data_IF_803038198329
#
_entry.id   IF_803038198329
#
_cell.length_a   1.000
_cell.length_b   1.000
_cell.length_c   1.000
_cell.angle_alpha   90.00
_cell.angle_beta   90.00
_cell.angle_gamma   90.00
#
_symmetry.space_group_name_H-M   'P 1'
#
loop_
_entity.id
_entity.type
_entity.pdbx_description
1 polymer ?
2 non-polymer ?
3 non-polymer ?
#
# COMPACT_ATOMS: atom_id res chain seq x y z
N UNK A 11 3.41 21.90 5.53
CA UNK A 11 3.83 22.19 6.94
C UNK A 11 4.33 20.93 7.64
N UNK A 12 5.35 21.10 8.48
CA UNK A 12 5.98 20.02 9.19
C UNK A 12 5.31 19.73 10.54
N UNK A 13 5.73 18.63 11.19
CA UNK A 13 5.25 18.18 12.49
C UNK A 13 6.45 17.42 13.08
N UNK A 14 6.80 17.62 14.34
CA UNK A 14 7.95 16.89 14.87
C UNK A 14 7.70 15.53 15.56
N UNK A 15 7.98 14.46 14.83
CA UNK A 15 7.77 13.11 15.34
C UNK A 15 9.02 12.59 16.01
N UNK A 16 8.90 11.50 16.76
CA UNK A 16 10.05 10.92 17.46
C UNK A 16 9.94 9.40 17.53
N UNK A 17 10.86 8.69 16.90
CA UNK A 17 10.86 7.22 16.90
C UNK A 17 10.90 6.65 18.34
N UNK A 18 9.73 6.45 18.93
CA UNK A 18 9.65 5.96 20.30
C UNK A 18 9.90 4.46 20.44
N UNK A 19 9.77 3.73 19.33
CA UNK A 19 10.02 2.27 19.32
C UNK A 19 10.12 1.71 17.89
N UNK A 20 10.74 0.54 17.73
CA UNK A 20 10.93 -0.08 16.40
C UNK A 20 10.99 -1.63 16.52
N UNK A 21 10.59 -2.33 15.46
CA UNK A 21 10.52 -3.79 15.52
C UNK A 21 10.99 -4.44 14.23
N UNK A 22 11.80 -5.48 14.37
CA UNK A 22 12.38 -6.20 13.25
C UNK A 22 11.55 -7.46 13.08
N UNK A 23 10.59 -7.38 12.16
CA UNK A 23 9.65 -8.46 11.87
C UNK A 23 10.33 -9.53 11.09
N UNK A 24 11.48 -9.22 10.52
CA UNK A 24 12.22 -10.21 9.76
C UNK A 24 13.53 -9.59 9.27
N UNK A 25 14.33 -10.40 8.59
CA UNK A 25 15.62 -10.01 8.04
C UNK A 25 15.68 -8.67 7.28
N UNK A 26 14.54 -8.02 7.00
CA UNK A 26 14.60 -6.74 6.29
C UNK A 26 13.33 -5.86 6.28
N UNK A 27 12.41 -6.13 7.20
CA UNK A 27 11.17 -5.35 7.29
C UNK A 27 11.10 -4.89 8.74
N UNK A 28 10.78 -3.63 8.94
CA UNK A 28 10.71 -3.07 10.27
C UNK A 28 9.38 -2.40 10.49
N UNK A 29 8.93 -2.40 11.74
CA UNK A 29 7.72 -1.71 12.10
C UNK A 29 8.18 -0.54 13.00
N UNK A 30 8.20 0.65 12.43
CA UNK A 30 8.60 1.82 13.16
C UNK A 30 7.42 2.43 13.85
N UNK A 31 7.54 2.69 15.16
CA UNK A 31 6.50 3.35 15.95
C UNK A 31 6.88 4.76 16.38
N UNK A 32 6.29 5.72 15.69
CA UNK A 32 6.50 7.13 15.94
C UNK A 32 5.51 7.60 16.95
N UNK A 33 5.77 8.80 17.47
CA UNK A 33 4.92 9.45 18.45
C UNK A 33 4.71 10.88 17.97
N UNK A 34 3.48 11.38 18.13
CA UNK A 34 3.17 12.73 17.68
C UNK A 34 3.51 13.81 18.70
N UNK A 35 3.87 15.00 18.22
CA UNK A 35 4.22 16.11 19.11
C UNK A 35 3.19 16.28 20.23
N UNK A 36 1.97 15.80 20.04
CA UNK A 36 0.95 15.88 21.08
C UNK A 36 0.13 14.60 21.26
N UNK A 37 0.17 14.03 22.46
CA UNK A 37 -0.49 12.80 22.91
C UNK A 37 -2.00 12.78 22.72
N UNK A 38 -2.62 13.95 22.65
CA UNK A 38 -4.05 13.98 22.51
C UNK A 38 -4.50 13.87 21.06
N UNK A 39 -3.56 13.82 20.10
CA UNK A 39 -3.94 13.77 18.68
C UNK A 39 -3.62 12.51 17.91
N UNK A 40 -4.19 12.48 16.72
CA UNK A 40 -3.98 11.39 15.80
C UNK A 40 -3.24 12.00 14.61
N UNK A 41 -2.66 11.14 13.78
CA UNK A 41 -1.98 11.57 12.57
C UNK A 41 -3.02 12.32 11.72
N UNK A 42 -4.27 11.88 11.82
CA UNK A 42 -5.36 12.50 11.09
C UNK A 42 -5.25 12.53 9.57
N UNK A 43 -4.49 11.60 9.02
CA UNK A 43 -4.30 11.48 7.59
C UNK A 43 -5.60 11.07 6.89
N UNK A 44 -6.02 11.82 5.86
CA UNK A 44 -7.24 11.54 5.10
C UNK A 44 -7.08 10.32 4.24
N UNK A 45 -8.01 9.37 4.37
CA UNK A 45 -8.01 8.12 3.61
C UNK A 45 -7.88 8.41 2.10
N UNK A 46 -6.82 7.92 1.48
CA UNK A 46 -6.62 8.17 0.06
C UNK A 46 -5.38 9.00 -0.14
N UNK A 47 -4.97 9.72 0.92
CA UNK A 47 -3.78 10.56 0.87
C UNK A 47 -2.54 10.03 1.62
N UNK A 48 -1.43 10.77 1.57
CA UNK A 48 -0.22 10.28 2.24
C UNK A 48 0.63 11.33 2.96
N UNK A 49 1.70 10.90 3.61
CA UNK A 49 2.61 11.82 4.28
C UNK A 49 4.04 11.66 3.78
N UNK A 50 4.77 12.77 3.78
CA UNK A 50 6.17 12.81 3.36
C UNK A 50 7.09 12.76 4.58
N UNK A 51 7.95 11.74 4.67
CA UNK A 51 8.90 11.68 5.78
C UNK A 51 10.14 12.37 5.24
N UNK A 52 10.39 13.60 5.68
CA UNK A 52 11.55 14.35 5.21
C UNK A 52 12.78 14.09 6.05
N UNK A 53 13.93 14.30 5.43
CA UNK A 53 15.18 14.12 6.12
C UNK A 53 16.23 14.66 5.20
N UNK A 54 17.33 15.15 5.76
CA UNK A 54 18.40 15.64 4.94
C UNK A 54 19.49 14.59 5.11
N UNK A 55 19.88 13.97 4.02
CA UNK A 55 20.93 12.97 4.06
C UNK A 55 22.02 13.28 3.02
N UNK A 56 23.28 13.26 3.49
CA UNK A 56 24.47 13.58 2.70
C UNK A 56 24.62 15.08 2.57
N UNK A 57 23.56 15.71 2.07
CA UNK A 57 23.54 17.14 1.89
C UNK A 57 22.19 17.46 1.33
N UNK A 58 21.54 16.49 0.69
CA UNK A 58 20.21 16.74 0.14
C UNK A 58 19.06 16.23 1.01
N UNK A 59 18.08 17.11 1.17
CA UNK A 59 16.88 16.83 1.94
C UNK A 59 16.00 16.18 0.88
N UNK A 60 15.65 14.91 1.11
CA UNK A 60 14.84 14.14 0.16
C UNK A 60 13.49 13.62 0.62
N UNK A 61 12.43 14.03 -0.07
CA UNK A 61 11.13 13.56 0.30
C UNK A 61 10.80 12.16 -0.22
N UNK A 62 10.11 11.39 0.64
CA UNK A 62 9.67 10.04 0.35
C UNK A 62 8.28 9.83 0.93
N UNK A 63 7.32 9.42 0.09
CA UNK A 63 5.94 9.19 0.53
C UNK A 63 5.82 7.83 1.23
N UNK A 64 5.03 7.79 2.30
CA UNK A 64 4.81 6.57 3.09
C UNK A 64 3.38 6.73 3.60
N UNK A 65 2.64 5.63 3.60
CA UNK A 65 1.26 5.60 4.08
C UNK A 65 1.22 4.77 5.36
N UNK A 66 0.96 5.41 6.52
CA UNK A 66 0.94 4.63 7.75
C UNK A 66 -0.10 3.55 7.72
N UNK A 67 0.14 2.50 8.51
CA UNK A 67 -0.74 1.35 8.59
C UNK A 67 -1.49 1.29 9.92
N UNK A 68 -1.56 2.41 10.61
CA UNK A 68 -2.23 2.41 11.91
C UNK A 68 -3.74 2.66 11.76
N UNK A 69 -4.54 2.19 12.70
CA UNK A 69 -5.98 2.47 12.64
C UNK A 69 -6.05 3.99 12.79
N UNK A 70 -6.71 4.63 11.84
CA UNK A 70 -6.88 6.08 11.76
C UNK A 70 -7.20 6.85 13.05
N UNK A 71 -7.50 6.12 14.12
CA UNK A 71 -7.85 6.71 15.40
C UNK A 71 -6.87 6.40 16.52
N UNK A 72 -5.67 5.91 16.18
CA UNK A 72 -4.69 5.63 17.23
C UNK A 72 -4.26 6.99 17.74
N UNK A 73 -4.36 7.13 19.05
CA UNK A 73 -4.06 8.36 19.73
C UNK A 73 -2.65 8.41 20.30
N UNK A 74 -1.88 9.36 19.78
CA UNK A 74 -0.54 9.56 20.25
C UNK A 74 0.60 8.97 19.44
N UNK A 75 0.32 8.17 18.41
CA UNK A 75 1.39 7.57 17.64
C UNK A 75 0.85 7.06 16.31
N UNK A 76 1.79 6.76 15.39
CA UNK A 76 1.50 6.17 14.09
C UNK A 76 2.61 5.19 13.68
N UNK A 77 2.23 4.07 13.09
CA UNK A 77 3.19 3.05 12.69
C UNK A 77 3.49 3.13 11.20
N UNK A 78 4.73 2.81 10.85
CA UNK A 78 5.21 2.83 9.47
C UNK A 78 5.77 1.44 9.19
N UNK A 79 5.21 0.76 8.19
CA UNK A 79 5.70 -0.58 7.85
C UNK A 79 6.67 -0.32 6.75
N UNK A 80 7.97 -0.54 7.00
CA UNK A 80 9.02 -0.26 6.02
C UNK A 80 9.84 -1.50 5.64
N UNK A 81 10.09 -1.68 4.33
CA UNK A 81 10.92 -2.78 3.80
C UNK A 81 12.26 -2.16 3.42
N UNK A 82 13.28 -2.48 4.21
CA UNK A 82 14.59 -1.88 4.03
C UNK A 82 15.35 -2.29 2.79
N UNK A 83 15.78 -1.28 2.01
CA UNK A 83 16.56 -1.53 0.80
C UNK A 83 18.05 -1.47 1.15
N UNK A 84 18.65 -2.63 1.43
CA UNK A 84 20.09 -2.73 1.80
C UNK A 84 21.10 -2.66 0.60
N UNK A 85 22.27 -2.08 0.81
CA UNK A 85 23.27 -2.06 -0.28
C UNK A 85 23.91 -3.45 -0.20
N UNK A 86 24.63 -3.86 -1.24
CA UNK A 86 25.25 -5.20 -1.22
C UNK A 86 24.15 -6.29 -1.25
N UNK A 87 23.04 -5.99 -1.91
CA UNK A 87 21.92 -6.93 -2.01
C UNK A 87 21.40 -7.14 -3.42
N UNK A 88 21.60 -6.19 -4.31
CA UNK A 88 21.07 -6.32 -5.66
C UNK A 88 22.02 -5.80 -6.78
N UNK A 89 22.32 -6.66 -7.76
CA UNK A 89 23.20 -6.38 -8.91
C UNK A 89 22.99 -5.01 -9.57
N UNK A 90 21.73 -4.70 -9.88
CA UNK A 90 21.33 -3.44 -10.55
C UNK A 90 21.35 -2.22 -9.61
N UNK A 91 21.07 -2.46 -8.33
CA UNK A 91 21.04 -1.37 -7.34
C UNK A 91 21.98 -1.79 -6.22
N UNK A 92 23.29 -1.73 -6.47
CA UNK A 92 24.31 -2.12 -5.51
C UNK A 92 24.40 -1.30 -4.26
N UNK A 93 23.83 -0.08 -4.28
CA UNK A 93 23.89 0.79 -3.08
C UNK A 93 22.60 1.03 -2.24
N UNK A 94 21.73 0.03 -2.19
CA UNK A 94 20.50 0.12 -1.41
C UNK A 94 19.60 1.33 -1.68
N UNK A 95 18.58 1.50 -0.85
CA UNK A 95 17.67 2.63 -1.00
C UNK A 95 18.22 3.78 -0.20
N UNK A 96 17.86 5.00 -0.59
CA UNK A 96 18.36 6.21 0.09
C UNK A 96 17.79 6.59 1.46
N UNK A 97 16.47 6.44 1.62
CA UNK A 97 15.81 6.79 2.86
C UNK A 97 15.50 5.59 3.74
N UNK A 98 15.79 4.37 3.27
CA UNK A 98 15.48 3.24 4.13
C UNK A 98 16.59 2.79 5.10
N UNK A 99 17.82 2.85 4.62
CA UNK A 99 18.96 2.44 5.44
C UNK A 99 19.27 3.50 6.43
N UNK A 100 18.78 4.71 6.15
CA UNK A 100 18.96 5.85 7.04
C UNK A 100 17.98 5.67 8.16
N UNK A 101 16.82 5.09 7.84
CA UNK A 101 15.77 4.87 8.83
C UNK A 101 16.10 3.65 9.68
N UNK A 102 16.72 2.67 9.04
CA UNK A 102 17.10 1.51 9.79
C UNK A 102 18.29 1.93 10.66
N UNK A 103 18.90 3.07 10.31
CA UNK A 103 20.04 3.62 11.03
C UNK A 103 19.67 4.57 12.16
N UNK A 104 18.38 4.78 12.44
CA UNK A 104 18.00 5.67 13.55
C UNK A 104 17.80 4.86 14.86
N UNK A 105 18.43 5.30 15.97
CA UNK A 105 18.27 4.60 17.26
C UNK A 105 17.00 5.13 17.94
N UNK A 106 16.20 4.24 18.52
CA UNK A 106 14.96 4.66 19.13
C UNK A 106 15.07 5.79 20.17
N UNK A 107 14.57 6.95 19.74
CA UNK A 107 14.59 8.15 20.53
C UNK A 107 14.70 9.32 19.58
N UNK A 108 15.28 9.08 18.42
CA UNK A 108 15.48 10.14 17.43
C UNK A 108 14.20 10.80 16.95
N UNK A 109 14.32 12.05 16.53
CA UNK A 109 13.17 12.78 16.00
C UNK A 109 13.20 12.73 14.48
N UNK A 110 12.01 12.72 13.89
CA UNK A 110 11.84 12.71 12.44
C UNK A 110 10.79 13.80 12.19
N UNK A 111 10.69 14.34 10.99
CA UNK A 111 9.66 15.33 10.83
C UNK A 111 8.98 15.30 9.47
N UNK A 112 7.79 14.69 9.54
CA UNK A 112 6.86 14.44 8.45
C UNK A 112 6.14 15.68 7.98
N UNK A 113 5.27 15.53 7.00
CA UNK A 113 4.51 16.64 6.45
C UNK A 113 3.50 16.13 5.44
N UNK A 114 2.23 16.14 5.82
CA UNK A 114 1.15 15.70 4.95
C UNK A 114 0.19 16.86 4.81
N UNK A 115 -0.97 16.70 4.13
CA UNK A 115 -1.37 15.47 3.47
C UNK A 115 -1.19 15.70 1.97
N UNK A 116 -0.49 14.78 1.33
CA UNK A 116 -0.26 14.89 -0.09
C UNK A 116 -1.08 13.84 -0.77
N UNK A 117 -1.08 13.87 -2.11
CA UNK A 117 -1.82 12.88 -2.87
C UNK A 117 -3.00 13.49 -3.60
N UNK A 118 -3.80 12.63 -4.24
CA UNK A 118 -4.96 13.10 -5.01
C UNK A 118 -6.16 12.17 -5.02
N UNK A 119 -6.09 11.05 -4.32
CA UNK A 119 -7.24 10.18 -4.28
C UNK A 119 -7.68 10.23 -2.82
N UNK A 120 -8.98 10.27 -2.59
CA UNK A 120 -9.52 10.34 -1.24
C UNK A 120 -10.84 9.61 -1.23
N UNK A 121 -10.94 8.60 -0.40
CA UNK A 121 -12.17 7.83 -0.31
C UNK A 121 -13.16 8.58 0.59
N UNK A 122 -13.75 9.64 0.03
CA UNK A 122 -14.72 10.49 0.70
C UNK A 122 -15.98 9.83 1.31
N UNK A 123 -15.99 8.53 1.56
CA UNK A 123 -17.17 7.94 2.18
C UNK A 123 -17.69 6.57 1.77
N UNK A 124 -18.22 6.47 0.57
CA UNK A 124 -18.75 5.21 0.12
C UNK A 124 -18.71 5.21 -1.41
N UNK A 125 -17.70 4.55 -1.99
CA UNK A 125 -17.56 4.50 -3.45
C UNK A 125 -17.16 5.85 -4.04
N UNK A 126 -17.56 6.92 -3.35
CA UNK A 126 -17.33 8.32 -3.70
C UNK A 126 -15.87 8.80 -3.73
N UNK A 127 -15.24 8.74 -4.90
CA UNK A 127 -13.86 9.20 -5.02
C UNK A 127 -13.82 10.65 -5.49
N UNK A 128 -12.60 11.19 -5.66
CA UNK A 128 -12.36 12.55 -6.12
C UNK A 128 -10.97 12.46 -6.71
N UNK A 129 -10.82 12.21 -8.01
CA UNK A 129 -9.45 12.12 -8.51
C UNK A 129 -9.02 13.28 -9.36
N UNK A 130 -7.86 13.83 -9.02
CA UNK A 130 -7.35 15.00 -9.73
C UNK A 130 -8.43 16.11 -9.73
N UNK A 131 -9.33 16.05 -8.75
CA UNK A 131 -10.40 17.04 -8.62
C UNK A 131 -11.81 16.48 -8.64
N UNK A 132 -12.12 15.68 -9.65
CA UNK A 132 -13.47 15.11 -9.87
C UNK A 132 -14.06 14.16 -8.83
N UNK A 133 -15.21 14.51 -8.26
CA UNK A 133 -15.89 13.61 -7.33
C UNK A 133 -16.24 12.43 -8.22
N UNK A 134 -16.38 11.24 -7.62
CA UNK A 134 -16.70 10.02 -8.36
C UNK A 134 -17.39 9.01 -7.46
N UNK A 135 -17.56 7.79 -7.96
CA UNK A 135 -18.22 6.72 -7.23
C UNK A 135 -18.02 5.40 -8.00
N UNK A 136 -18.07 4.27 -7.30
CA UNK A 136 -17.89 2.96 -7.93
C UNK A 136 -18.30 1.89 -6.91
N UNK A 137 -18.70 0.71 -7.40
CA UNK A 137 -19.05 -0.37 -6.46
C UNK A 137 -18.02 -1.49 -6.57
N UNK A 138 -17.49 -1.67 -7.77
CA UNK A 138 -16.49 -2.68 -7.99
C UNK A 138 -15.16 -1.94 -7.98
N UNK A 139 -14.29 -2.30 -7.05
CA UNK A 139 -12.99 -1.67 -6.93
C UNK A 139 -11.96 -2.73 -7.25
N UNK A 140 -11.13 -2.43 -8.25
CA UNK A 140 -10.04 -3.29 -8.72
C UNK A 140 -8.75 -2.79 -8.13
N UNK A 141 -8.03 -3.63 -7.37
CA UNK A 141 -6.78 -3.23 -6.73
C UNK A 141 -5.61 -4.11 -7.20
N UNK A 142 -4.49 -3.49 -7.50
CA UNK A 142 -3.31 -4.21 -7.97
C UNK A 142 -2.04 -3.53 -7.47
N UNK A 143 -1.27 -4.23 -6.64
CA UNK A 143 -0.03 -3.69 -6.09
C UNK A 143 1.00 -4.79 -5.88
N UNK A 144 2.26 -4.39 -5.72
CA UNK A 144 3.31 -5.37 -5.51
C UNK A 144 4.19 -4.84 -4.43
N UNK A 145 4.80 -5.72 -3.65
CA UNK A 145 5.70 -5.26 -2.61
C UNK A 145 5.15 -4.29 -1.57
N UNK A 146 5.54 -3.03 -1.66
CA UNK A 146 5.14 -1.99 -0.68
C UNK A 146 3.97 -1.13 -1.09
N UNK A 147 3.59 -1.21 -2.35
CA UNK A 147 2.47 -0.42 -2.81
C UNK A 147 1.16 -0.94 -2.31
N UNK A 148 1.19 -1.76 -1.26
CA UNK A 148 0.00 -2.32 -0.65
C UNK A 148 -0.56 -1.40 0.43
N UNK A 149 0.32 -0.66 1.12
CA UNK A 149 -0.15 0.21 2.17
C UNK A 149 -1.17 1.20 1.64
N UNK A 150 -0.93 1.79 0.45
CA UNK A 150 -1.93 2.73 -0.10
C UNK A 150 -3.29 2.06 -0.22
N UNK A 151 -3.29 0.76 -0.52
CA UNK A 151 -4.49 -0.07 -0.62
C UNK A 151 -5.06 -0.41 0.76
N UNK A 152 -4.21 -0.95 1.64
CA UNK A 152 -4.62 -1.33 3.00
C UNK A 152 -5.40 -0.24 3.76
N UNK A 153 -4.97 0.98 3.65
CA UNK A 153 -5.69 2.05 4.32
C UNK A 153 -7.16 1.97 3.84
N UNK A 154 -7.38 1.85 2.53
CA UNK A 154 -8.73 1.77 1.98
C UNK A 154 -9.35 0.46 2.47
N UNK A 155 -8.69 -0.64 2.17
CA UNK A 155 -9.14 -1.97 2.55
C UNK A 155 -9.53 -2.03 4.03
N UNK A 156 -8.91 -1.18 4.84
CA UNK A 156 -9.22 -1.16 6.26
C UNK A 156 -10.41 -0.25 6.58
N UNK A 157 -10.60 0.77 5.75
CA UNK A 157 -11.66 1.77 5.90
C UNK A 157 -13.09 1.31 5.58
N UNK A 158 -13.22 0.44 4.57
CA UNK A 158 -14.52 -0.10 4.15
C UNK A 158 -15.04 -1.07 5.20
N UNK A 159 -14.10 -1.88 5.74
CA UNK A 159 -14.42 -2.84 6.79
C UNK A 159 -14.87 -2.05 8.01
N UNK A 160 -14.21 -0.92 8.27
CA UNK A 160 -14.64 -0.13 9.40
C UNK A 160 -15.92 0.65 9.08
N UNK A 161 -16.55 0.36 7.94
CA UNK A 161 -17.82 0.97 7.54
C UNK A 161 -18.81 -0.18 7.32
N UNK A 162 -18.61 -1.24 8.08
CA UNK A 162 -19.45 -2.42 7.99
C UNK A 162 -20.71 -2.40 8.84
N UNK A 163 -21.86 -2.66 8.19
CA UNK A 163 -21.85 -2.96 6.76
C UNK A 163 -22.73 -2.13 5.86
N UNK A 164 -22.47 -0.82 5.79
CA UNK A 164 -23.29 0.01 4.88
C UNK A 164 -22.47 0.36 3.67
N UNK A 165 -21.16 0.13 3.79
CA UNK A 165 -20.20 0.36 2.71
C UNK A 165 -20.23 -0.95 1.87
N UNK A 166 -20.93 -0.93 0.75
CA UNK A 166 -21.06 -2.13 -0.05
C UNK A 166 -20.05 -2.24 -1.18
N UNK A 167 -19.03 -1.40 -1.13
CA UNK A 167 -17.97 -1.40 -2.14
C UNK A 167 -17.26 -2.75 -2.16
N UNK A 168 -17.34 -3.42 -3.31
CA UNK A 168 -16.69 -4.71 -3.54
C UNK A 168 -15.27 -4.40 -3.93
N UNK A 169 -14.32 -4.98 -3.23
CA UNK A 169 -12.89 -4.75 -3.50
C UNK A 169 -12.24 -6.05 -3.95
N UNK A 170 -11.59 -6.01 -5.13
CA UNK A 170 -10.89 -7.17 -5.70
C UNK A 170 -9.41 -6.89 -5.79
N UNK A 171 -8.64 -7.57 -4.96
CA UNK A 171 -7.19 -7.37 -4.84
C UNK A 171 -6.34 -8.49 -5.47
N UNK A 172 -5.20 -8.07 -6.03
CA UNK A 172 -4.22 -8.96 -6.68
C UNK A 172 -2.96 -8.40 -6.03
N UNK A 173 -2.28 -9.20 -5.21
CA UNK A 173 -1.10 -8.71 -4.53
C UNK A 173 0.16 -9.50 -4.92
N UNK A 174 0.96 -8.86 -5.78
CA UNK A 174 2.19 -9.45 -6.31
C UNK A 174 3.39 -9.33 -5.35
N UNK A 175 4.34 -10.25 -5.47
CA UNK A 175 5.53 -10.25 -4.62
C UNK A 175 6.68 -11.03 -5.30
N UNK A 176 7.72 -11.39 -4.56
CA UNK A 176 8.81 -12.14 -5.16
C UNK A 176 8.88 -13.52 -4.56
N UNK A 177 8.39 -13.62 -3.35
CA UNK A 177 8.42 -14.88 -2.63
C UNK A 177 7.31 -14.87 -1.56
N UNK A 178 6.99 -16.06 -1.06
CA UNK A 178 5.96 -16.22 -0.05
C UNK A 178 6.29 -15.42 1.23
N UNK A 179 7.51 -15.55 1.76
CA UNK A 179 7.91 -14.82 2.96
C UNK A 179 8.00 -13.31 2.68
N UNK A 180 7.62 -12.86 1.50
CA UNK A 180 7.70 -11.42 1.24
C UNK A 180 6.32 -10.79 1.07
N UNK A 181 5.28 -11.56 1.40
CA UNK A 181 3.90 -11.10 1.32
C UNK A 181 3.75 -10.29 2.60
N UNK A 182 3.68 -8.97 2.44
CA UNK A 182 3.61 -8.04 3.56
C UNK A 182 2.42 -8.22 4.50
N UNK A 183 1.46 -7.31 4.47
CA UNK A 183 0.32 -7.46 5.37
C UNK A 183 -0.41 -8.71 4.91
N UNK A 184 -0.16 -9.82 5.60
CA UNK A 184 -0.79 -11.09 5.25
C UNK A 184 -1.76 -11.66 6.26
N UNK A 185 -1.39 -11.69 7.53
CA UNK A 185 -2.29 -12.24 8.53
C UNK A 185 -3.55 -11.36 8.58
N UNK A 186 -3.31 -10.06 8.62
CA UNK A 186 -4.35 -9.05 8.61
C UNK A 186 -5.24 -9.23 7.39
N UNK A 187 -4.66 -9.39 6.20
CA UNK A 187 -5.47 -9.59 4.99
C UNK A 187 -6.23 -10.95 4.99
N UNK A 188 -5.55 -12.02 5.40
CA UNK A 188 -6.18 -13.34 5.48
C UNK A 188 -7.19 -13.44 6.63
N UNK A 189 -7.18 -12.44 7.51
CA UNK A 189 -8.12 -12.39 8.64
C UNK A 189 -9.38 -11.77 8.07
N UNK A 190 -9.24 -10.57 7.54
CA UNK A 190 -10.36 -9.85 6.95
C UNK A 190 -11.00 -10.69 5.86
N UNK A 191 -10.15 -11.21 4.97
CA UNK A 191 -10.60 -12.05 3.85
C UNK A 191 -11.71 -12.98 4.27
N UNK A 192 -11.59 -13.50 5.49
CA UNK A 192 -12.57 -14.43 6.03
C UNK A 192 -13.77 -13.68 6.57
N UNK A 193 -13.49 -12.67 7.38
CA UNK A 193 -14.57 -11.89 7.95
C UNK A 193 -15.52 -11.37 6.87
N UNK A 194 -15.00 -10.64 5.88
CA UNK A 194 -15.88 -10.01 4.90
C UNK A 194 -15.79 -10.44 3.44
N UNK A 195 -15.89 -11.76 3.18
CA UNK A 195 -15.81 -12.30 1.83
C UNK A 195 -16.83 -11.70 0.90
N UNK A 196 -17.89 -11.16 1.46
CA UNK A 196 -18.92 -10.57 0.63
C UNK A 196 -18.40 -9.31 -0.05
N UNK A 197 -17.21 -8.88 0.35
CA UNK A 197 -16.63 -7.66 -0.19
C UNK A 197 -15.12 -7.50 -0.43
N UNK A 198 -14.34 -8.52 -0.10
CA UNK A 198 -12.91 -8.44 -0.31
C UNK A 198 -12.37 -9.75 -0.86
N UNK A 199 -11.91 -9.72 -2.11
CA UNK A 199 -11.36 -10.90 -2.75
C UNK A 199 -9.85 -10.70 -2.71
N UNK A 200 -9.14 -11.69 -2.17
CA UNK A 200 -7.69 -11.65 -2.02
C UNK A 200 -7.04 -12.78 -2.86
N UNK A 201 -6.01 -12.44 -3.64
CA UNK A 201 -5.30 -13.39 -4.51
C UNK A 201 -3.81 -13.06 -4.56
N UNK A 202 -2.97 -13.99 -4.13
CA UNK A 202 -1.52 -13.80 -4.11
C UNK A 202 -0.83 -14.30 -5.36
N UNK A 203 0.07 -13.51 -5.91
CA UNK A 203 0.81 -13.94 -7.09
C UNK A 203 2.26 -13.86 -6.62
N UNK A 204 3.05 -14.92 -6.77
CA UNK A 204 4.43 -14.81 -6.33
C UNK A 204 5.44 -15.33 -7.32
N UNK A 205 6.57 -14.62 -7.42
CA UNK A 205 7.67 -14.91 -8.35
C UNK A 205 8.32 -16.26 -8.21
N UNK A 206 8.51 -16.68 -6.96
CA UNK A 206 9.13 -17.95 -6.64
C UNK A 206 8.24 -18.63 -5.62
N UNK A 207 8.72 -19.72 -5.03
CA UNK A 207 7.99 -20.46 -4.00
C UNK A 207 9.03 -21.12 -3.13
N UNK A 208 9.48 -20.43 -2.10
CA UNK A 208 10.47 -21.00 -1.20
C UNK A 208 10.29 -22.51 -0.88
N UNK A 209 9.19 -22.88 -0.25
CA UNK A 209 8.97 -24.29 0.08
C UNK A 209 7.56 -24.82 -0.21
N UNK A 210 7.36 -25.48 -1.39
CA UNK A 210 6.07 -26.06 -1.82
C UNK A 210 5.81 -27.37 -1.09
N UNK A 211 6.78 -27.76 -0.25
CA UNK A 211 6.67 -28.95 0.60
C UNK A 211 5.39 -28.71 1.41
N UNK A 212 5.03 -27.42 1.51
CA UNK A 212 3.86 -26.90 2.21
C UNK A 212 2.61 -26.92 1.31
N UNK A 213 2.69 -26.30 0.13
CA UNK A 213 1.55 -26.31 -0.80
C UNK A 213 0.86 -25.00 -1.21
N UNK A 214 1.59 -24.17 -1.98
CA UNK A 214 1.10 -22.88 -2.45
C UNK A 214 0.09 -23.05 -3.57
N UNK A 215 -1.14 -22.61 -3.35
CA UNK A 215 -2.22 -22.72 -4.34
C UNK A 215 -2.51 -21.50 -5.19
N UNK A 216 -2.11 -20.35 -4.71
CA UNK A 216 -2.34 -19.10 -5.42
C UNK A 216 -1.49 -19.12 -6.70
N UNK A 217 -1.48 -18.04 -7.50
CA UNK A 217 -0.66 -18.06 -8.71
C UNK A 217 0.87 -17.98 -8.44
N UNK A 218 1.66 -18.25 -9.47
CA UNK A 218 3.10 -18.20 -9.39
C UNK A 218 3.54 -17.49 -10.64
N UNK A 219 4.36 -16.46 -10.48
CA UNK A 219 4.83 -15.72 -11.63
C UNK A 219 4.53 -14.24 -11.58
N UNK A 220 4.25 -13.69 -12.76
CA UNK A 220 3.95 -12.28 -12.96
C UNK A 220 2.45 -12.07 -13.02
N UNK A 221 2.05 -10.81 -13.06
CA UNK A 221 0.64 -10.45 -13.17
C UNK A 221 0.43 -10.37 -14.65
N UNK A 222 -0.64 -10.97 -15.13
CA UNK A 222 -0.93 -10.99 -16.58
C UNK A 222 -2.39 -11.16 -16.89
N UNK A 223 -2.78 -10.84 -18.12
CA UNK A 223 -4.17 -10.93 -18.54
C UNK A 223 -5.00 -12.09 -17.95
N UNK A 224 -4.48 -13.31 -17.97
CA UNK A 224 -5.22 -14.40 -17.41
C UNK A 224 -5.51 -14.05 -15.94
N UNK A 225 -4.46 -13.72 -15.21
CA UNK A 225 -4.59 -13.39 -13.81
C UNK A 225 -5.62 -12.29 -13.66
N UNK A 226 -5.50 -11.26 -14.49
CA UNK A 226 -6.44 -10.16 -14.39
C UNK A 226 -7.86 -10.60 -14.72
N UNK A 227 -8.00 -11.41 -15.75
CA UNK A 227 -9.31 -11.88 -16.18
C UNK A 227 -9.96 -12.68 -15.06
N UNK A 228 -9.25 -13.69 -14.59
CA UNK A 228 -9.81 -14.51 -13.54
C UNK A 228 -9.63 -13.92 -12.14
N UNK A 229 -9.52 -12.60 -12.04
CA UNK A 229 -9.38 -11.96 -10.72
C UNK A 229 -9.77 -10.49 -10.57
N UNK A 230 -10.08 -9.80 -11.66
CA UNK A 230 -10.43 -8.39 -11.56
C UNK A 230 -11.68 -7.96 -12.34
N UNK A 231 -12.71 -7.44 -11.63
CA UNK A 231 -13.99 -6.97 -12.16
C UNK A 231 -13.93 -6.41 -13.55
N UNK A 232 -14.80 -6.97 -14.39
CA UNK A 232 -14.93 -6.59 -15.80
C UNK A 232 -14.95 -5.09 -15.90
N UNK A 233 -13.98 -4.53 -16.63
CA UNK A 233 -13.88 -3.08 -16.78
C UNK A 233 -15.15 -2.39 -17.25
N UNK A 234 -16.08 -2.21 -16.32
CA UNK A 234 -17.33 -1.60 -16.70
C UNK A 234 -17.58 -0.30 -16.02
N UNK A 235 -18.84 0.14 -16.16
CA UNK A 235 -19.33 1.37 -15.57
C UNK A 235 -19.43 1.14 -14.08
N UNK A 236 -19.03 2.15 -13.31
CA UNK A 236 -19.09 2.08 -11.86
C UNK A 236 -18.08 1.05 -11.30
N UNK A 237 -17.00 0.86 -12.05
CA UNK A 237 -15.90 -0.04 -11.71
C UNK A 237 -14.59 0.72 -11.89
N UNK A 238 -13.92 1.07 -10.78
CA UNK A 238 -12.69 1.83 -10.89
C UNK A 238 -11.52 0.95 -10.55
N UNK A 239 -10.40 1.20 -11.22
CA UNK A 239 -9.19 0.47 -10.96
C UNK A 239 -8.16 1.43 -10.35
N UNK A 240 -7.52 0.95 -9.28
CA UNK A 240 -6.47 1.64 -8.53
C UNK A 240 -5.27 0.71 -8.54
N UNK A 241 -4.08 1.26 -8.64
CA UNK A 241 -2.90 0.41 -8.66
C UNK A 241 -1.70 1.14 -8.07
N UNK A 242 -0.81 0.38 -7.43
CA UNK A 242 0.39 0.95 -6.85
C UNK A 242 1.49 -0.11 -6.81
N UNK A 243 2.35 -0.13 -7.82
CA UNK A 243 3.41 -1.09 -7.85
C UNK A 243 4.56 -0.43 -8.58
N UNK A 244 5.74 -1.08 -8.69
CA UNK A 244 6.90 -0.51 -9.39
C UNK A 244 6.46 0.03 -10.71
N UNK A 245 7.18 1.02 -11.26
CA UNK A 245 6.83 1.62 -12.56
C UNK A 245 6.63 0.56 -13.65
N UNK A 246 7.62 -0.37 -13.81
CA UNK A 246 7.45 -1.39 -14.86
C UNK A 246 6.14 -2.13 -14.72
N UNK A 247 5.88 -2.69 -13.52
CA UNK A 247 4.66 -3.43 -13.28
C UNK A 247 3.49 -2.69 -13.89
N UNK A 248 3.38 -1.39 -13.59
CA UNK A 248 2.28 -0.57 -14.13
C UNK A 248 2.44 -0.46 -15.64
N UNK A 249 3.48 0.23 -16.09
CA UNK A 249 3.76 0.41 -17.51
C UNK A 249 3.21 -0.65 -18.50
N UNK A 250 3.73 -1.87 -18.40
CA UNK A 250 3.34 -2.93 -19.32
C UNK A 250 2.74 -4.18 -18.71
N UNK A 251 2.55 -4.20 -17.39
CA UNK A 251 1.97 -5.38 -16.75
C UNK A 251 0.56 -5.15 -16.28
N UNK A 252 0.23 -3.90 -16.03
CA UNK A 252 -1.10 -3.55 -15.56
C UNK A 252 -1.84 -2.62 -16.54
N UNK A 253 -1.15 -1.60 -17.04
CA UNK A 253 -1.78 -0.65 -17.96
C UNK A 253 -2.56 -1.19 -19.18
N UNK A 254 -1.91 -1.93 -20.11
CA UNK A 254 -2.56 -2.47 -21.31
C UNK A 254 -3.73 -3.43 -21.10
N UNK A 255 -3.54 -4.33 -20.15
CA UNK A 255 -4.55 -5.34 -19.85
C UNK A 255 -5.86 -4.74 -19.41
N UNK A 256 -5.80 -3.77 -18.51
CA UNK A 256 -7.02 -3.14 -18.03
C UNK A 256 -7.76 -2.50 -19.20
N UNK A 257 -7.08 -2.34 -20.34
CA UNK A 257 -7.71 -1.81 -21.55
C UNK A 257 -8.42 -2.99 -22.13
N UNK A 258 -7.67 -4.10 -22.19
CA UNK A 258 -8.16 -5.36 -22.72
C UNK A 258 -9.35 -5.91 -21.94
N UNK A 259 -9.76 -5.22 -20.85
CA UNK A 259 -10.94 -5.64 -20.07
C UNK A 259 -11.96 -4.52 -20.12
N UNK A 260 -11.82 -3.71 -21.17
CA UNK A 260 -12.66 -2.57 -21.53
C UNK A 260 -12.89 -1.38 -20.56
N UNK A 261 -11.97 -1.22 -19.60
CA UNK A 261 -12.03 -0.13 -18.62
C UNK A 261 -11.81 1.19 -19.35
N UNK A 262 -12.45 2.28 -18.92
CA UNK A 262 -12.20 3.55 -19.58
C UNK A 262 -10.84 3.94 -19.08
N UNK A 263 -9.86 3.44 -19.79
CA UNK A 263 -8.46 3.66 -19.51
C UNK A 263 -8.08 5.15 -19.31
N UNK A 264 -9.04 6.06 -19.44
CA UNK A 264 -8.76 7.48 -19.29
C UNK A 264 -9.28 8.16 -18.02
N UNK A 265 -10.25 7.56 -17.37
CA UNK A 265 -10.81 8.19 -16.20
C UNK A 265 -11.10 7.16 -15.12
N UNK A 266 -10.91 5.89 -15.44
CA UNK A 266 -11.16 4.83 -14.46
C UNK A 266 -9.83 4.30 -13.97
N UNK A 267 -8.74 4.88 -14.45
CA UNK A 267 -7.43 4.41 -14.05
C UNK A 267 -6.67 5.42 -13.21
N UNK A 268 -6.65 5.20 -11.90
CA UNK A 268 -5.95 6.08 -10.99
C UNK A 268 -4.73 5.31 -10.48
N UNK A 269 -3.66 6.03 -10.15
CA UNK A 269 -2.41 5.43 -9.66
C UNK A 269 -1.79 6.28 -8.57
N UNK A 270 -1.46 5.69 -7.42
CA UNK A 270 -0.82 6.42 -6.31
C UNK A 270 0.68 6.46 -6.54
X LIG B 1 15.65 4.72 -3.51
X LIG B 1 16.94 3.96 -3.65
X LIG B 1 15.36 5.92 -4.33
X LIG B 1 14.56 3.61 -3.94
X LIG B 1 13.97 3.49 -5.28
X LIG B 1 14.77 2.83 -6.43
X LIG B 1 16.00 2.07 -6.14
X LIG B 1 13.98 1.77 -7.10
X LIG B 1 14.64 1.60 -8.41
X LIG B 1 14.17 0.67 -6.06
X LIG B 1 13.56 -0.57 -6.32
X LIG B 1 15.66 0.66 -6.14
X LIG B 1 16.35 -0.16 -5.12
X LIG B 1 17.44 0.21 -4.43
X LIG B 1 17.91 -0.82 -3.72
X LIG B 1 17.12 -1.80 -4.05
X LIG B 1 17.27 -3.06 -3.59
X LIG B 1 18.31 -3.44 -2.86
X LIG B 1 16.32 -3.93 -3.97
X LIG B 1 15.34 -3.57 -4.81
X LIG B 1 15.25 -2.33 -5.29
X LIG B 1 16.15 -1.43 -4.88
X LIG B 1 7.38 1.87 1.15
X LIG B 1 7.45 1.16 2.35
X LIG B 1 8.31 0.42 2.79
X LIG B 1 6.35 1.30 3.05
X LIG B 1 5.24 2.05 2.73
X LIG B 1 4.31 1.98 3.50
X LIG B 1 5.31 2.79 1.51
X LIG B 1 4.23 3.50 1.16
X LIG B 1 4.22 4.14 0.01
X LIG B 1 3.07 4.69 -0.36
X LIG B 1 2.98 5.44 -1.49
X LIG B 1 1.64 6.07 -1.93
X LIG B 1 4.09 5.62 -2.28
X LIG B 1 4.05 6.53 -3.51
X LIG B 1 5.22 5.03 -1.90
X LIG B 1 5.34 4.28 -0.76
X LIG B 1 6.43 3.60 -0.36
X LIG B 1 6.42 2.76 0.70
X LIG B 1 7.60 3.75 -1.00
X LIG B 1 8.57 5.05 -1.10
X LIG B 1 8.14 6.15 -2.02
X LIG B 1 10.13 4.76 -1.50
X LIG B 1 10.59 5.06 -2.90
X LIG B 1 10.80 3.57 -0.81
X LIG B 1 10.33 3.49 0.53
X LIG B 1 12.21 3.68 -0.49
X LIG B 1 13.01 4.17 -1.51
X LIG B 1 14.35 4.76 -0.81
X LIG B 1 14.93 3.83 0.22
X LIG B 1 13.80 6.01 -0.36
X LIG B 1 15.39 5.16 -2.00
X LIG C 1 10.77 -5.87 -4.71
X LIG C 1 9.54 -6.75 -4.88
X LIG C 1 11.57 -5.70 -5.97
X LIG C 1 11.58 -6.12 -3.42
X LIG C 1 9.15 -3.61 -5.51
X LIG C 1 10.14 -3.44 -6.59
X LIG C 1 8.50 -2.52 -4.66
X LIG C 1 10.16 -4.41 -4.47
X LIG C 1 8.07 -4.74 -6.08
X LIG C 1 8.24 -5.62 -7.17
X LIG C 1 7.06 -6.53 -7.54
X LIG C 1 6.21 -6.01 -8.61
X LIG C 1 7.71 -7.81 -8.07
X LIG C 1 7.55 -8.85 -7.11
X LIG C 1 7.03 -8.08 -9.41
X LIG C 1 5.99 -9.01 -9.17
X LIG C 1 6.37 -6.79 -9.81
X LIG C 1 7.03 -6.22 -11.00
X LIG C 1 8.28 -5.73 -11.11
X LIG C 1 8.63 -5.56 -12.41
X LIG C 1 7.58 -6.00 -13.13
X LIG C 1 7.51 -6.20 -14.53
X LIG C 1 8.46 -5.97 -15.47
X LIG C 1 6.35 -6.75 -14.93
X LIG C 1 5.35 -7.06 -14.07
X LIG C 1 5.41 -6.83 -12.75
X LIG C 1 6.55 -6.33 -12.25
#
# INVERSE_FOLDING_TARGET
VRAPALSNPRGRIHCRLVAKKELSRDVRLFRFSLPSPDQVLGLPIGKHIFVCATIEGKLCMRAYTPTSMVDEIGHFDLLVKVYFKNEHPKFPNGGLMTQYLDSLPVGSYIDVKGPLGHVEYTGRGSFVINGKQRNARRLAMICGGSGITPMYQIIQAVLRDQPEDHTEMHLVYANRTEDDILLRDELDRWAAEYPDRLKVWYVIDQVKRPEEGWKYSVGFVTEAVLREHVPEGGDDTLALACGPPPMIQFAISPNLEKMKYDMANSFVVF
FAD PA O1A O2A O5B C5B C4B O4B C3B O3B C2B O2B C1B N9A C8A N7A C5A C6A N6A N1A C2A N3A C4A N1 C2 O2 N3 C4 O4 C4X N5 C5X C6 C7 C7M C8 C8M C9 C9A N10 C10 C1' C2' O2' C3' O3' C4' O4' C5' O5' P O1P O2P O3P
ADP PB O1B O2B O3B PA O1A O2A O3A O5' C5' C4' O4' C3' O3' C2' O2' C1' N9 C8 N7 C5 C6 N6 N1 C2 N3 C4
#
